data_IF_591119442715
#
_entry.id   IF_591119442715
#
_cell.length_a   1.000
_cell.length_b   1.000
_cell.length_c   1.000
_cell.angle_alpha   90.00
_cell.angle_beta   90.00
_cell.angle_gamma   90.00
#
_symmetry.space_group_name_H-M   'P 1'
#
loop_
_entity.id
_entity.type
_entity.pdbx_description
1 polymer ?
#
# COMPACT_ATOMS: atom_id res chain seq x y z
N UNK A 1 -20.90 -24.23 20.64
CA UNK A 1 -19.62 -23.53 19.53
C UNK A 1 -20.28 -22.71 18.86
N UNK A 2 -20.38 -21.44 19.08
CA UNK A 2 -20.87 -20.25 18.26
C UNK A 2 -20.20 -19.75 17.17
N UNK A 3 -20.55 -19.89 16.49
CA UNK A 3 -20.52 -19.30 14.92
C UNK A 3 -20.27 -17.77 15.37
N UNK A 4 -19.45 -17.30 14.37
CA UNK A 4 -19.64 -15.68 14.60
C UNK A 4 -19.42 -15.50 12.81
N UNK A 5 -20.34 -15.05 12.84
CA UNK A 5 -20.66 -14.89 10.80
C UNK A 5 -20.06 -13.06 11.42
N UNK A 6 -19.09 -12.79 10.67
CA UNK A 6 -18.29 -11.49 10.35
C UNK A 6 -18.97 -11.05 8.46
N UNK A 7 -19.73 -10.03 9.29
CA UNK A 7 -20.40 -9.15 7.91
C UNK A 7 -19.57 -8.02 7.94
N UNK A 8 -19.46 -8.43 6.32
CA UNK A 8 -18.54 -7.26 5.75
C UNK A 8 -19.42 -6.36 4.84
N UNK A 9 -19.51 -4.83 5.32
CA UNK A 9 -20.21 -3.67 5.05
C UNK A 9 -19.04 -3.41 3.57
N UNK A 10 -19.14 -3.53 2.22
CA UNK A 10 -18.74 -2.38 1.50
C UNK A 10 -18.99 -1.17 1.35
N UNK A 11 -18.72 0.02 2.10
CA UNK A 11 -19.21 0.92 1.53
C UNK A 11 -18.20 1.62 0.24
N UNK A 12 -18.79 2.10 -0.84
CA UNK A 12 -18.64 2.50 -2.20
C UNK A 12 -18.83 3.56 -1.68
N UNK A 13 -17.71 4.70 -1.60
CA UNK A 13 -17.45 6.02 -1.12
C UNK A 13 -17.63 6.72 -2.58
N UNK A 14 -18.51 7.35 -3.54
CA UNK A 14 -18.30 8.26 -4.68
C UNK A 14 -17.96 9.91 -3.90
N UNK A 15 -17.21 10.27 -4.02
CA UNK A 15 -17.20 11.53 -3.89
C UNK A 15 -16.89 12.51 -5.44
N UNK A 16 -17.96 13.24 -5.14
CA UNK A 16 -18.35 13.81 -6.42
C UNK A 16 -17.32 15.38 -6.09
N UNK A 17 -16.26 15.48 -6.80
CA UNK A 17 -15.81 16.97 -6.91
C UNK A 17 -16.93 18.41 -6.31
N UNK A 18 -16.73 19.17 -5.51
CA UNK A 18 -16.88 20.12 -5.00
C UNK A 18 -15.34 21.11 -5.31
N UNK A 19 -15.24 21.83 -6.37
CA UNK A 19 -14.43 22.73 -6.50
C UNK A 19 -15.18 24.02 -6.26
N UNK A 20 -15.10 24.44 -4.85
CA UNK A 20 -15.68 26.07 -4.49
C UNK A 20 -14.38 26.99 -4.73
N UNK A 21 -14.77 28.17 -5.98
CA UNK A 21 -13.65 29.55 -6.21
C UNK A 21 -13.46 30.14 -4.95
N UNK A 22 -11.93 31.22 -5.29
CA UNK A 22 -11.38 31.14 -4.19
C UNK A 22 -11.40 32.38 -4.10
N UNK A 23 -11.54 33.13 -2.74
CA UNK A 23 -11.32 34.57 -2.22
C UNK A 23 -9.96 34.65 -1.63
N UNK A 24 -9.70 35.67 -2.81
CA UNK A 24 -8.56 36.11 -2.56
C UNK A 24 -8.62 37.11 -1.13
N UNK A 25 -7.42 37.04 -0.14
CA UNK A 25 -6.71 38.17 0.51
C UNK A 25 -5.32 38.16 0.97
N UNK A 26 -4.61 39.69 0.85
CA UNK A 26 -3.28 40.23 1.10
C UNK A 26 -2.82 39.95 2.39
N UNK A 27 -1.47 39.66 1.92
CA UNK A 27 -0.32 40.22 2.76
C UNK A 27 -0.54 39.75 4.72
N UNK A 28 0.56 39.08 4.85
CA UNK A 28 1.02 39.26 6.83
C UNK A 28 2.40 38.31 6.83
N UNK A 29 3.45 37.98 6.50
CA UNK A 29 4.58 37.51 7.52
C UNK A 29 3.95 37.55 8.83
N UNK A 30 4.43 36.78 9.75
CA UNK A 30 5.65 36.10 10.12
C UNK A 30 5.11 34.79 10.63
N UNK A 31 5.66 34.32 11.69
CA UNK A 31 7.21 33.72 11.74
C UNK A 31 7.86 32.77 11.45
N UNK A 32 9.04 32.15 11.58
CA UNK A 32 9.41 30.70 10.84
C UNK A 32 8.93 29.69 11.83
N UNK A 33 8.04 29.18 11.28
CA UNK A 33 7.46 28.17 11.41
C UNK A 33 8.60 26.68 12.34
N UNK A 34 8.77 26.22 12.94
CA UNK A 34 9.19 24.57 13.77
C UNK A 34 8.23 24.03 12.52
N UNK A 35 8.83 22.60 12.57
CA UNK A 35 8.15 21.60 11.93
C UNK A 35 7.74 20.82 13.24
N UNK A 36 6.38 20.95 13.08
CA UNK A 36 5.38 20.71 14.18
C UNK A 36 5.34 18.83 14.03
N UNK A 37 6.25 18.65 15.14
CA UNK A 37 6.46 17.42 15.22
C UNK A 37 4.73 16.60 14.84
N UNK A 38 4.76 16.40 14.24
CA UNK A 38 2.86 15.61 14.13
C UNK A 38 2.65 14.66 15.27
N UNK A 39 1.20 15.53 16.11
CA UNK A 39 0.83 15.49 17.22
C UNK A 39 0.79 13.82 16.92
N UNK A 40 1.04 12.62 17.91
CA UNK A 40 0.62 11.69 18.02
C UNK A 40 -0.74 11.31 18.31
N UNK A 41 -1.31 11.79 18.56
CA UNK A 41 -2.92 11.78 18.67
C UNK A 41 -3.71 11.62 17.19
N UNK A 42 -2.88 12.35 16.47
CA UNK A 42 -3.58 12.58 15.14
C UNK A 42 -3.00 11.12 14.40
N UNK A 43 -2.20 10.71 14.53
CA UNK A 43 -2.02 9.31 13.78
C UNK A 43 -2.72 8.10 13.61
N UNK A 44 -3.85 7.99 12.60
CA UNK A 44 -4.11 6.85 12.69
C UNK A 44 -3.93 5.43 12.74
N UNK A 45 -4.32 4.35 13.49
CA UNK A 45 -3.18 3.40 13.18
C UNK A 45 -3.60 2.21 12.46
N UNK A 46 -4.18 2.87 10.95
CA UNK A 46 -3.85 2.43 9.78
C UNK A 46 -3.36 3.03 8.66
N UNK A 47 -2.78 2.19 7.98
CA UNK A 47 -1.57 2.23 7.24
C UNK A 47 -2.01 1.95 6.10
N UNK A 48 -2.21 2.43 4.76
CA UNK A 48 -2.37 1.93 3.77
C UNK A 48 -1.45 2.00 2.66
N UNK A 49 -1.83 0.98 1.70
CA UNK A 49 -0.22 0.34 0.61
C UNK A 49 -0.99 0.42 -0.91
N UNK A 50 -0.17 0.20 -1.46
CA UNK A 50 -0.44 -0.16 -3.08
C UNK A 50 -0.05 -1.28 -3.41
N UNK A 51 0.35 -2.87 -3.56
CA UNK A 51 1.40 -3.20 -4.10
C UNK A 51 1.02 -3.43 -5.53
N UNK A 52 2.34 -3.17 -6.54
CA UNK A 52 2.35 -3.41 -7.59
C UNK A 52 2.94 -4.59 -7.92
N UNK A 53 2.22 -5.51 -9.26
CA UNK A 53 2.82 -6.75 -9.54
C UNK A 53 3.89 -6.24 -10.86
N UNK A 54 4.94 -5.83 -11.18
CA UNK A 54 5.72 -5.88 -12.43
C UNK A 54 6.63 -7.15 -12.84
N UNK A 55 6.96 -6.75 -14.00
CA UNK A 55 8.40 -7.80 -14.46
C UNK A 55 8.79 -7.53 -13.55
N UNK A 56 9.43 -8.88 -13.33
CA UNK A 56 10.51 -8.83 -12.19
C UNK A 56 10.80 -8.47 -10.83
N UNK A 57 9.56 -7.97 -10.76
CA UNK A 57 9.18 -6.95 -9.26
C UNK A 57 8.03 -7.19 -8.85
N UNK A 58 8.02 -7.25 -7.03
CA UNK A 58 6.90 -6.61 -6.67
C UNK A 58 7.27 -5.52 -5.79
N UNK A 59 6.53 -4.56 -5.83
CA UNK A 59 6.91 -2.96 -4.89
C UNK A 59 6.02 -2.60 -4.18
N UNK A 60 5.60 -1.84 -3.34
CA UNK A 60 4.83 -1.32 -2.36
C UNK A 60 4.88 -0.08 -2.00
N UNK A 61 4.10 0.48 -2.68
CA UNK A 61 3.98 1.82 -2.02
C UNK A 61 3.14 2.65 -0.83
N UNK A 62 3.30 3.37 -0.05
CA UNK A 62 2.67 3.56 1.12
C UNK A 62 2.20 4.76 0.52
N UNK A 63 1.08 5.67 1.72
CA UNK A 63 0.33 6.59 2.21
C UNK A 63 1.66 8.02 1.97
N UNK A 64 2.73 7.98 2.23
CA UNK A 64 3.26 8.90 1.84
C UNK A 64 3.63 9.22 0.51
N UNK A 65 3.39 8.04 -0.39
CA UNK A 65 3.99 7.65 -1.84
C UNK A 65 5.32 7.74 -2.14
N UNK A 66 6.37 6.71 -0.69
CA UNK A 66 7.44 6.21 -1.10
C UNK A 66 7.17 5.08 -1.71
N UNK A 67 8.15 4.73 -2.40
CA UNK A 67 8.16 3.14 -3.06
C UNK A 67 9.19 2.19 -2.56
N UNK A 68 8.72 1.00 -1.56
CA UNK A 68 9.39 -0.08 -1.62
C UNK A 68 9.74 -1.18 -2.28
N UNK A 69 10.50 -2.15 -2.40
CA UNK A 69 10.82 -2.97 -3.20
C UNK A 69 10.51 -4.22 -1.74
N UNK A 70 9.54 -4.85 -2.45
CA UNK A 70 8.64 -5.84 -1.59
C UNK A 70 9.25 -7.13 -2.14
N UNK A 71 9.76 -7.57 -3.36
CA UNK A 71 9.94 -9.32 -3.90
C UNK A 71 10.18 -9.08 -5.10
N UNK A 72 10.93 -9.79 -5.29
CA UNK A 72 10.25 -10.72 -6.71
C UNK A 72 9.18 -11.28 -7.27
N UNK A 73 8.94 -10.87 -8.51
CA UNK A 73 8.22 -12.30 -9.21
C UNK A 73 8.51 -12.31 -10.76
N UNK A 74 8.16 -13.65 -10.84
CA UNK A 74 9.25 -14.64 -11.48
C UNK A 74 8.15 -15.48 -12.55
N UNK A 75 8.65 -15.92 -14.01
CA UNK A 75 7.43 -16.42 -14.58
C UNK A 75 6.72 -15.03 -15.63
N UNK A 76 6.20 -16.05 -16.33
CA UNK A 76 4.54 -15.76 -16.97
C UNK A 76 3.65 -16.13 -16.56
N UNK A 77 2.48 -15.55 -17.08
CA UNK A 77 1.10 -15.99 -17.19
C UNK A 77 0.77 -17.15 -17.94
N UNK A 78 0.83 -18.41 -17.58
CA UNK A 78 -0.73 -18.73 -16.58
C UNK A 78 0.13 -19.18 -15.28
N UNK A 79 1.68 -19.32 -15.27
CA UNK A 79 2.48 -19.93 -14.20
C UNK A 79 3.60 -19.04 -13.20
N UNK A 80 2.61 -18.40 -12.45
CA UNK A 80 3.43 -16.98 -12.04
C UNK A 80 3.79 -17.44 -10.74
N UNK A 81 5.08 -16.78 -10.04
CA UNK A 81 5.40 -17.15 -8.70
C UNK A 81 5.82 -15.88 -8.02
N UNK A 82 6.19 -15.84 -6.90
CA UNK A 82 7.10 -14.38 -6.14
C UNK A 82 7.83 -15.48 -5.05
N UNK A 83 8.39 -14.37 -4.32
CA UNK A 83 9.45 -14.06 -3.34
C UNK A 83 9.63 -12.98 -3.10
N UNK A 84 8.62 -12.80 -1.76
CA UNK A 84 8.84 -11.38 -0.70
C UNK A 84 10.42 -11.43 0.21
N UNK A 85 10.45 -9.82 0.16
CA UNK A 85 12.04 -9.63 0.87
C UNK A 85 11.27 -9.95 2.17
N UNK A 86 10.08 -9.74 3.21
CA UNK A 86 9.34 -10.57 4.55
C UNK A 86 9.57 -11.97 4.19
N UNK A 87 10.55 -12.38 4.88
CA UNK A 87 10.08 -13.58 5.90
C UNK A 87 10.78 -14.93 5.09
N UNK A 88 11.14 -13.99 3.63
CA UNK A 88 11.29 -14.98 2.92
C UNK A 88 9.62 -15.80 2.02
N UNK A 89 8.77 -15.49 2.12
CA UNK A 89 7.05 -16.07 1.62
C UNK A 89 7.37 -15.97 0.99
N UNK A 90 6.89 -16.84 0.12
CA UNK A 90 6.96 -17.69 -1.33
C UNK A 90 5.12 -18.27 -1.48
N UNK A 91 5.18 -17.86 -3.52
CA UNK A 91 4.10 -18.40 -3.89
C UNK A 91 4.19 -18.89 -5.40
N UNK A 92 3.57 -19.91 -5.17
CA UNK A 92 3.46 -20.34 -6.63
C UNK A 92 2.40 -20.64 -7.99
N UNK A 93 2.30 -20.94 -8.71
CA UNK A 93 1.00 -21.75 -9.30
C UNK A 93 0.17 -20.48 -9.89
N UNK A 94 0.40 -19.26 -10.07
CA UNK A 94 -0.62 -18.15 -10.21
C UNK A 94 -0.87 -18.23 -11.39
N UNK A 95 -2.24 -18.08 -11.81
CA UNK A 95 -2.78 -18.22 -13.56
C UNK A 95 -2.46 -16.80 -13.89
N UNK A 96 -2.72 -15.82 -13.06
CA UNK A 96 -2.83 -14.20 -13.46
C UNK A 96 -2.02 -13.33 -12.14
N UNK A 97 -1.23 -12.39 -12.47
CA UNK A 97 -0.95 -10.95 -11.21
C UNK A 97 -2.13 -10.92 -10.85
N UNK A 98 -3.51 -10.79 -10.94
CA UNK A 98 -4.59 -10.46 -9.66
C UNK A 98 -4.27 -11.34 -8.91
N UNK A 99 -4.42 -12.83 -9.33
CA UNK A 99 -4.21 -14.32 -8.40
C UNK A 99 -2.87 -13.88 -7.26
N UNK A 100 -1.80 -13.23 -7.95
CA UNK A 100 -0.94 -13.72 -7.39
C UNK A 100 -0.87 -12.40 -5.96
N UNK A 101 -1.49 -11.26 -6.37
CA UNK A 101 -1.78 -10.44 -5.59
C UNK A 101 -2.27 -10.50 -4.43
N UNK A 102 -3.46 -11.38 -4.67
CA UNK A 102 -4.77 -12.03 -4.08
C UNK A 102 -4.07 -12.36 -2.58
N UNK A 103 -3.08 -13.28 -3.17
CA UNK A 103 -2.68 -14.18 -2.45
C UNK A 103 -1.90 -13.25 -1.26
N UNK A 104 -0.79 -12.34 -2.11
CA UNK A 104 -0.01 -11.16 -1.07
C UNK A 104 -0.97 -10.72 -0.07
N UNK A 105 -2.09 -10.29 -0.97
CA UNK A 105 -3.21 -9.40 0.65
C UNK A 105 -3.81 -10.44 1.29
N UNK A 106 -3.67 -11.55 1.40
CA UNK A 106 -4.04 -12.06 2.41
C UNK A 106 -3.55 -12.59 3.32
N UNK A 107 -2.21 -12.99 2.84
CA UNK A 107 -0.91 -12.56 4.10
C UNK A 107 -0.69 -11.91 4.96
N UNK A 108 -0.67 -10.78 3.99
CA UNK A 108 -1.01 -9.51 4.40
C UNK A 108 -1.87 -8.74 5.87
N UNK A 109 -2.85 -9.28 5.45
CA UNK A 109 -4.05 -9.15 6.67
C UNK A 109 -4.20 -10.21 7.28
N UNK A 110 -3.74 -11.60 7.25
CA UNK A 110 -3.07 -12.32 8.15
C UNK A 110 -2.25 -12.37 9.58
N UNK A 111 -1.57 -11.00 9.22
CA UNK A 111 -0.79 -10.06 9.70
C UNK A 111 0.90 -10.83 9.94
N UNK A 112 1.02 -12.04 8.73
CA UNK A 112 2.37 -12.84 8.56
C UNK A 112 3.51 -11.82 8.27
N UNK A 113 3.32 -10.53 7.72
CA UNK A 113 4.02 -9.62 6.84
C UNK A 113 4.04 -7.89 8.15
N UNK A 114 3.05 -7.87 9.13
CA UNK A 114 2.79 -7.02 9.56
C UNK A 114 4.28 -5.86 10.47
N UNK A 115 5.05 -6.28 10.94
CA UNK A 115 6.09 -5.94 11.41
C UNK A 115 7.24 -5.26 10.75
N UNK A 116 7.66 -6.55 9.41
CA UNK A 116 8.54 -6.38 8.47
C UNK A 116 8.76 -5.23 7.76
N UNK A 117 7.10 -4.84 7.01
CA UNK A 117 6.99 -3.62 6.15
C UNK A 117 7.44 -2.38 6.59
N UNK A 118 8.45 -2.24 8.04
CA UNK A 118 8.38 -0.82 8.14
C UNK A 118 10.08 -0.89 7.83
N UNK A 119 10.73 -2.23 7.95
CA UNK A 119 12.32 -2.31 7.56
C UNK A 119 12.68 -2.25 6.30
N UNK A 120 11.20 -2.25 5.31
CA UNK A 120 11.55 -2.51 3.32
C UNK A 120 12.99 -1.69 3.26
N UNK A 121 13.54 -1.77 1.96
CA UNK A 121 14.36 -1.51 1.55
C UNK A 121 13.72 0.18 0.53
N UNK A 122 13.74 1.21 0.76
CA UNK A 122 13.29 2.07 0.29
C UNK A 122 13.83 2.02 -1.60
N UNK A 123 12.77 1.87 -2.46
CA UNK A 123 13.12 1.86 -4.11
C UNK A 123 14.21 2.65 -4.79
N UNK A 124 15.41 3.29 -4.66
CA UNK A 124 16.01 4.76 -4.75
C UNK A 124 15.83 4.82 -6.57
N UNK A 125 15.69 3.56 -7.20
CA UNK A 125 15.39 3.79 -8.88
C UNK A 125 14.25 4.65 -9.02
N UNK A 126 13.70 5.41 -9.98
CA UNK A 126 12.67 6.08 -10.81
C UNK A 126 12.11 4.71 -10.89
N UNK A 127 11.25 4.46 -10.92
CA UNK A 127 11.02 3.36 -10.82
C UNK A 127 10.27 2.26 -12.64
N UNK A 128 10.17 3.88 -13.62
CA UNK A 128 10.45 3.20 -14.64
C UNK A 128 8.49 3.29 -15.16
N UNK A 129 8.05 4.24 -16.13
CA UNK A 129 6.53 3.89 -16.23
C UNK A 129 5.67 4.22 -15.15
N UNK A 130 4.44 4.90 -15.64
CA UNK A 130 3.23 5.35 -14.41
C UNK A 130 3.06 3.88 -13.50
N UNK A 131 3.65 3.50 -12.35
CA UNK A 131 3.27 2.69 -11.99
C UNK A 131 1.74 2.51 -11.55
N UNK A 132 0.54 3.31 -11.25
CA UNK A 132 -0.64 3.18 -11.51
C UNK A 132 -1.38 2.73 -12.70
N UNK A 133 -0.41 2.74 -14.04
CA UNK A 133 -0.91 1.94 -14.99
C UNK A 133 -0.81 0.50 -14.70
N UNK A 134 -0.08 -0.10 -14.53
CA UNK A 134 -0.18 -1.35 -13.94
C UNK A 134 -0.73 -2.48 -13.15
N UNK A 135 -0.92 -3.62 -12.90
CA UNK A 135 -1.13 -4.67 -12.22
C UNK A 135 -1.44 -3.87 -10.89
N UNK A 136 -2.02 -3.31 -10.03
CA UNK A 136 -2.04 -2.97 -8.61
C UNK A 136 -3.07 -3.74 -7.63
N UNK A 137 -2.95 -3.67 -6.46
CA UNK A 137 -4.05 -4.10 -5.72
C UNK A 137 -3.61 -3.61 -4.06
N UNK A 138 -4.61 -2.94 -3.54
CA UNK A 138 -4.52 -1.90 -2.31
C UNK A 138 -4.99 -2.28 -1.03
N UNK A 139 -3.72 -2.49 0.03
CA UNK A 139 -4.40 -3.18 1.46
C UNK A 139 -4.26 -1.84 2.46
N UNK A 140 -5.01 -2.38 3.59
CA UNK A 140 -4.98 -1.28 4.87
C UNK A 140 -5.12 -2.44 6.09
N UNK A 141 -3.66 -1.93 6.29
CA UNK A 141 -3.58 -2.55 8.07
C UNK A 141 -3.61 -1.49 8.69
N UNK A 142 -3.87 -2.70 10.07
CA UNK A 142 -3.31 -1.80 11.21
C UNK A 142 -1.73 -2.00 11.60
N UNK A 143 -1.24 -0.96 12.10
CA UNK A 143 -0.24 -1.48 12.67
C UNK A 143 -0.30 -1.57 14.30
N UNK A 144 0.26 -2.64 14.44
CA UNK A 144 0.48 -3.01 15.88
C UNK A 144 1.11 -2.33 16.72
N UNK A 145 -0.02 -2.10 17.63
CA UNK A 145 0.65 -0.65 18.82
C UNK A 145 1.20 -2.08 19.91
#
# INVERSE_FOLDING_TARGET
MKLFTKSFLRVITACRKFVSPGTSFKHLDPPRAQPSTPDAAILSPWRVYRIYARPGHVLLRNEQGRIFYFGVMKGAEPNLAYRLVVRGLTGRGFASRTLLLDDIIHRMESGEVAGELLDLPECTADPGVDLDRGTHADVSMKLAG
#
